data_IF_416422940273
#
_entry.id   IF_416422940273
#
_cell.length_a   1.000
_cell.length_b   1.000
_cell.length_c   1.000
_cell.angle_alpha   90.00
_cell.angle_beta   90.00
_cell.angle_gamma   90.00
#
_symmetry.space_group_name_H-M   'P 1'
#
loop_
_entity.id
_entity.type
_entity.pdbx_description
1 polymer ?
#
# COMPACT_ATOMS: atom_id res chain seq x y z
N UNK A 1 12.57 -22.83 -8.70
CA UNK A 1 11.69 -22.02 -7.97
C UNK A 1 12.05 -21.69 -6.26
N UNK A 2 12.11 -20.20 -5.85
CA UNK A 2 12.50 -19.75 -5.29
C UNK A 2 11.41 -19.90 -3.82
N UNK A 3 10.65 -20.82 -3.46
CA UNK A 3 9.35 -20.84 -2.46
C UNK A 3 9.47 -19.42 -1.27
N UNK A 4 10.48 -19.67 -0.79
CA UNK A 4 11.13 -18.92 1.02
C UNK A 4 10.73 -17.61 0.34
N UNK A 5 10.92 -17.31 -0.85
CA UNK A 5 11.22 -15.61 -1.25
C UNK A 5 10.14 -15.29 -1.74
N UNK A 6 9.11 -15.97 -2.16
CA UNK A 6 7.87 -15.84 -2.54
C UNK A 6 6.95 -15.50 -1.19
N UNK A 7 7.08 -16.33 -0.31
CA UNK A 7 6.52 -15.71 1.21
C UNK A 7 6.62 -14.79 1.57
N UNK A 8 8.38 -14.22 1.55
CA UNK A 8 8.75 -13.29 2.34
C UNK A 8 8.20 -12.14 0.79
N UNK A 9 7.97 -12.12 0.31
CA UNK A 9 7.76 -11.06 -0.86
C UNK A 9 6.24 -10.63 -0.55
N UNK A 10 5.04 -11.91 -0.16
CA UNK A 10 3.89 -11.86 -0.01
C UNK A 10 3.82 -10.98 1.36
N UNK A 11 3.87 -11.94 2.02
CA UNK A 11 3.88 -11.03 4.06
C UNK A 11 4.50 -9.53 3.23
N UNK A 12 5.45 -8.84 3.27
CA UNK A 12 5.76 -8.21 3.31
C UNK A 12 5.19 -6.83 2.07
N UNK A 13 4.89 -7.65 1.26
CA UNK A 13 3.89 -6.66 0.31
C UNK A 13 2.10 -7.11 0.85
N UNK A 14 1.93 -7.78 1.56
CA UNK A 14 0.73 -7.09 2.58
C UNK A 14 1.12 -6.01 3.85
N UNK A 15 2.24 -6.04 4.26
CA UNK A 15 1.91 -5.54 5.63
C UNK A 15 3.14 -3.53 4.65
N UNK A 16 3.17 -4.02 3.77
CA UNK A 16 3.59 -2.49 2.36
C UNK A 16 2.18 -1.51 2.36
N UNK A 17 1.05 -2.72 1.99
CA UNK A 17 -0.39 -2.24 1.39
C UNK A 17 -0.86 -1.74 2.90
N UNK A 18 -0.74 -2.51 3.71
CA UNK A 18 -1.43 -1.76 5.27
C UNK A 18 -0.69 -0.58 5.85
N UNK A 19 0.21 -0.79 5.18
CA UNK A 19 1.17 0.54 6.17
C UNK A 19 0.86 1.85 4.67
N UNK A 20 0.86 1.52 3.65
CA UNK A 20 0.03 3.00 2.90
C UNK A 20 -1.45 3.36 3.13
N UNK A 21 -2.46 2.34 3.31
CA UNK A 21 -3.62 2.71 3.82
C UNK A 21 -3.36 3.47 5.02
N UNK A 22 -2.78 3.16 6.06
CA UNK A 22 -2.76 3.67 7.34
C UNK A 22 -2.50 5.33 7.15
N UNK A 23 -1.24 5.23 6.51
CA UNK A 23 -0.36 6.23 6.89
C UNK A 23 -1.41 7.09 5.71
N UNK A 24 -1.82 6.45 4.58
CA UNK A 24 -2.49 7.79 3.79
C UNK A 24 -3.69 8.40 4.53
N UNK A 25 -4.71 7.55 5.56
CA UNK A 25 -5.80 7.94 6.17
C UNK A 25 -5.36 8.97 7.08
N UNK A 26 -4.15 8.39 7.67
CA UNK A 26 -3.80 9.69 9.04
C UNK A 26 -2.84 10.80 8.23
N UNK A 27 -2.12 10.90 7.36
CA UNK A 27 -2.34 12.27 6.30
C UNK A 27 -2.98 12.80 5.94
N UNK A 28 -4.31 12.03 5.30
CA UNK A 28 -5.46 12.94 4.90
C UNK A 28 -6.26 13.25 6.16
N UNK A 29 -6.62 12.83 7.34
CA UNK A 29 -7.20 13.75 8.06
C UNK A 29 -6.32 14.68 8.85
N UNK A 30 -5.29 14.55 8.87
CA UNK A 30 -4.23 15.60 9.25
C UNK A 30 -4.35 16.97 8.21
N UNK A 31 -4.24 16.74 7.08
CA UNK A 31 -4.60 17.69 5.92
C UNK A 31 -5.86 18.21 5.68
N UNK A 32 -6.92 17.46 5.72
CA UNK A 32 -8.03 18.00 5.68
C UNK A 32 -8.88 17.90 6.95
N UNK A 33 -9.36 19.41 7.42
CA UNK A 33 -9.89 19.24 8.01
C UNK A 33 -11.38 19.55 7.92
N UNK A 34 -12.23 20.01 7.35
CA UNK A 34 -13.65 19.68 6.46
C UNK A 34 -13.82 18.49 5.53
N UNK A 35 -13.15 17.30 5.78
CA UNK A 35 -13.44 16.62 5.35
C UNK A 35 -13.40 16.00 3.86
N UNK A 36 -13.10 17.47 2.89
CA UNK A 36 -12.86 17.24 1.61
C UNK A 36 -11.36 17.44 1.06
N UNK A 37 -11.37 16.27 0.12
CA UNK A 37 -9.97 16.62 -0.25
C UNK A 37 -9.88 17.29 -1.35
N UNK A 38 -9.05 18.14 -1.28
CA UNK A 38 -8.66 19.36 -2.58
C UNK A 38 -7.44 18.83 -3.40
N UNK A 39 -7.72 19.25 -4.54
CA UNK A 39 -6.64 19.35 -5.65
C UNK A 39 -5.35 18.51 -4.85
N UNK A 40 -4.88 19.79 -4.16
CA UNK A 40 -3.00 19.94 -3.19
C UNK A 40 -3.08 18.76 -2.41
N UNK A 41 -3.92 18.67 -1.51
CA UNK A 41 -4.58 17.54 -0.16
C UNK A 41 -3.99 16.36 -1.18
N UNK A 42 -4.65 16.12 -2.21
CA UNK A 42 -4.89 14.94 -2.94
C UNK A 42 -2.81 14.49 -3.55
N UNK A 43 -2.52 15.63 -4.31
CA UNK A 43 -1.22 15.68 -4.72
C UNK A 43 -0.15 15.60 -3.48
N UNK A 44 -0.14 15.79 -2.14
CA UNK A 44 0.48 15.71 -1.65
C UNK A 44 0.06 14.13 -0.83
N UNK A 45 -0.80 13.44 -0.67
CA UNK A 45 -1.14 12.22 -0.07
C UNK A 45 -1.27 11.33 -1.12
N UNK A 46 -0.96 11.34 -2.82
CA UNK A 46 -0.06 10.69 -3.98
C UNK A 46 1.76 10.21 -3.53
N UNK A 47 2.15 11.20 -2.34
CA UNK A 47 3.93 11.08 -2.33
C UNK A 47 3.68 9.73 -0.74
N UNK A 48 2.79 9.21 -0.31
CA UNK A 48 2.17 8.49 0.64
C UNK A 48 2.58 6.79 0.20
N UNK A 49 2.46 6.35 -1.10
CA UNK A 49 2.93 4.75 -1.69
C UNK A 49 4.77 5.14 -1.39
N UNK A 50 5.15 6.14 -2.04
CA UNK A 50 6.35 6.39 -2.18
C UNK A 50 7.19 6.21 -1.36
N UNK A 51 6.84 7.21 0.17
CA UNK A 51 7.79 7.26 1.34
C UNK A 51 7.17 5.69 1.62
N UNK A 52 6.50 5.02 2.14
CA UNK A 52 6.00 3.61 2.11
C UNK A 52 7.11 2.57 1.21
N UNK A 53 7.15 2.71 0.01
CA UNK A 53 7.99 2.29 -0.81
C UNK A 53 9.64 2.24 -0.59
N UNK A 54 9.77 3.51 -0.56
CA UNK A 54 10.81 3.99 -0.05
C UNK A 54 11.68 3.01 1.41
N UNK A 55 10.87 3.24 2.60
CA UNK A 55 10.82 2.74 3.61
C UNK A 55 10.93 1.07 3.61
N UNK A 56 10.18 0.53 2.81
CA UNK A 56 10.19 -0.73 2.69
C UNK A 56 11.11 -1.58 2.12
N UNK A 57 11.60 -0.60 0.99
CA UNK A 57 13.04 -1.13 0.43
C UNK A 57 13.92 -1.08 1.14
N UNK A 58 14.11 -0.04 2.22
CA UNK A 58 15.56 0.31 2.78
C UNK A 58 15.60 -0.50 4.06
N UNK A 59 13.99 -0.99 4.28
CA UNK A 59 14.06 -2.32 5.59
C UNK A 59 14.29 -3.42 5.35
N UNK A 60 13.81 -4.07 4.55
CA UNK A 60 13.58 -5.19 3.74
C UNK A 60 14.96 -5.85 2.60
N UNK A 61 15.07 -4.65 2.08
CA UNK A 61 16.52 -4.53 1.19
C UNK A 61 16.03 -5.53 -0.14
N UNK A 62 14.77 -5.33 -0.21
CA UNK A 62 13.84 -6.14 -1.51
C UNK A 62 13.83 -4.90 -2.68
N UNK A 63 14.11 -5.28 -3.67
CA UNK A 63 13.99 -4.49 -4.83
C UNK A 63 12.95 -3.37 -4.68
N UNK A 64 12.93 -2.10 -5.22
CA UNK A 64 12.16 -0.64 -5.18
C UNK A 64 10.82 -1.20 -6.25
N UNK A 65 11.52 -1.80 -7.27
CA UNK A 65 10.52 -2.25 -8.19
C UNK A 65 9.33 -3.15 -8.01
N UNK A 66 9.69 -3.97 -6.77
CA UNK A 66 8.28 -5.04 -6.20
C UNK A 66 7.70 -3.91 -5.27
N UNK A 67 8.20 -2.99 -4.36
CA UNK A 67 7.19 -2.09 -3.23
C UNK A 67 6.21 -1.24 -4.34
N UNK A 68 7.04 -0.50 -5.38
CA UNK A 68 6.65 0.72 -5.85
C UNK A 68 4.99 0.15 -6.47
N UNK A 69 4.53 -0.66 -7.35
CA UNK A 69 3.32 -0.98 -7.92
C UNK A 69 2.42 -2.04 -6.97
N UNK A 70 3.25 -2.57 -5.96
CA UNK A 70 2.19 -3.07 -4.57
C UNK A 70 1.50 -1.80 -3.87
N UNK A 71 1.75 -0.91 -3.46
CA UNK A 71 1.78 0.36 -2.88
C UNK A 71 0.56 1.28 -3.47
N UNK A 72 1.14 1.80 -5.12
CA UNK A 72 0.65 2.69 -5.42
C UNK A 72 -0.73 1.91 -5.67
N UNK A 73 -0.84 0.52 -6.18
CA UNK A 73 -2.22 0.30 -6.88
C UNK A 73 -3.14 -0.47 -5.53
N UNK A 74 -2.52 -0.47 -4.30
CA UNK A 74 -3.60 -0.60 -2.76
C UNK A 74 -3.92 0.57 -2.65
N UNK A 75 -3.45 2.15 -3.04
CA UNK A 75 -3.80 3.36 -2.61
C UNK A 75 -5.17 2.98 -3.70
N UNK A 76 -4.97 3.24 -5.23
CA UNK A 76 -5.80 3.51 -6.03
C UNK A 76 -6.87 2.60 -6.02
N UNK A 77 -7.00 1.13 -5.66
CA UNK A 77 -8.13 0.20 -6.03
C UNK A 77 -8.71 0.26 -4.54
N UNK A 78 -8.22 -0.34 -3.63
CA UNK A 78 -8.77 -0.46 -2.61
C UNK A 78 -8.99 0.47 -1.57
N UNK A 79 -7.59 1.28 -1.63
CA UNK A 79 -8.30 2.20 -0.30
C UNK A 79 -8.90 3.39 -0.60
N UNK A 80 -8.59 4.21 -2.05
CA UNK A 80 -9.50 5.36 -2.72
C UNK A 80 -10.80 5.02 -2.87
N UNK A 81 -11.00 3.39 -3.55
CA UNK A 81 -11.92 2.85 -3.95
C UNK A 81 -12.87 3.10 -2.53
N UNK A 82 -12.48 2.41 -1.26
CA UNK A 82 -13.12 2.44 -0.28
C UNK A 82 -13.90 4.21 0.10
N UNK A 83 -12.52 5.10 0.34
CA UNK A 83 -12.49 6.55 0.46
C UNK A 83 -13.68 7.25 -0.34
N UNK A 84 -13.90 6.99 -1.47
CA UNK A 84 -14.63 7.71 -2.27
C UNK A 84 -16.28 7.16 -2.22
N UNK A 85 -16.64 5.59 -1.65
CA UNK A 85 -17.48 4.77 -1.53
C UNK A 85 -18.05 4.68 -0.53
N UNK A 86 -17.36 5.15 0.99
CA UNK A 86 -17.62 5.10 2.77
C UNK A 86 -18.63 6.23 2.95
N UNK A 87 -19.21 5.89 4.14
CA UNK A 87 -19.97 7.03 4.88
C UNK A 87 -19.41 8.00 5.59
N UNK A 88 -18.08 7.88 5.77
CA UNK A 88 -17.28 8.61 6.72
C UNK A 88 -17.19 7.81 7.91
N UNK A 89 -17.61 6.92 8.70
CA UNK A 89 -17.91 6.67 9.87
C UNK A 89 -17.04 5.10 9.87
N UNK A 90 -16.65 4.86 9.29
CA UNK A 90 -15.65 3.45 8.91
C UNK A 90 -14.77 3.58 9.57
N UNK A 91 -14.33 2.21 11.04
CA UNK A 91 -13.21 2.29 11.52
C UNK A 91 -11.90 2.08 10.92
N UNK A 92 -10.84 2.86 11.52
CA UNK A 92 -9.90 2.95 11.12
C UNK A 92 -9.26 1.65 10.60
N UNK A 93 -9.00 0.21 11.64
CA UNK A 93 -8.94 -0.84 11.15
C UNK A 93 -9.52 -1.23 9.84
N UNK A 94 -10.62 -0.89 9.15
CA UNK A 94 -10.85 -1.60 8.11
C UNK A 94 -9.97 -1.09 7.04
N UNK A 95 -9.65 -0.26 6.87
CA UNK A 95 -8.82 0.29 5.96
C UNK A 95 -7.59 0.17 6.13
N UNK A 96 -6.98 -0.46 7.02
CA UNK A 96 -5.97 -1.49 7.60
C UNK A 96 -5.58 -2.74 6.81
N UNK A 97 -7.37 -3.20 7.05
CA UNK A 97 -7.58 -4.61 6.98
C UNK A 97 -7.73 -4.86 5.05
N UNK A 98 -7.67 -3.41 4.17
CA UNK A 98 -7.90 -2.96 3.10
C UNK A 98 -6.85 -3.49 2.06
N UNK A 99 -6.26 -2.51 3.01
CA UNK A 99 -4.43 -2.43 2.85
C UNK A 99 -3.52 -3.55 2.60
N UNK A 100 -3.92 -4.28 3.66
CA UNK A 100 -3.20 -5.78 3.59
C UNK A 100 -3.42 -6.75 2.57
N UNK A 101 -4.92 -6.73 2.68
CA UNK A 101 -5.91 -7.81 1.22
C UNK A 101 -4.95 -7.33 -0.28
N UNK A 102 -5.30 -5.67 -0.24
CA UNK A 102 -4.80 -5.31 -1.51
C UNK A 102 -2.84 -5.46 -2.00
N UNK A 103 -2.29 -5.18 -0.53
CA UNK A 103 -1.09 -5.39 -0.49
C UNK A 103 -0.51 -7.34 -0.77
N UNK A 104 -1.35 -7.81 -0.41
CA UNK A 104 -1.23 -9.43 -0.38
C UNK A 104 -1.28 -9.98 -2.32
N UNK A 105 -2.83 -8.93 -2.60
CA UNK A 105 -3.40 -9.44 -3.81
C UNK A 105 -2.13 -8.96 -5.00
N UNK A 106 -1.72 -7.65 -4.67
CA UNK A 106 -0.95 -7.20 -5.77
C UNK A 106 0.50 -7.37 -5.70
N UNK A 107 1.08 -8.26 -4.68
CA UNK A 107 2.10 -9.31 -4.12
C UNK A 107 2.31 -10.61 -4.86
N UNK A 108 1.41 -11.05 -5.28
CA UNK A 108 1.26 -12.72 -5.84
C UNK A 108 2.12 -12.22 -7.26
N UNK A 109 2.00 -11.64 -8.49
CA UNK A 109 2.56 -11.59 -9.58
C UNK A 109 3.96 -11.03 -9.41
N UNK A 110 4.16 -10.34 -8.60
CA UNK A 110 5.40 -10.02 -8.20
C UNK A 110 6.48 -10.89 -7.36
N UNK A 111 5.58 -11.44 -6.53
CA UNK A 111 6.66 -12.96 -5.64
C UNK A 111 6.73 -13.91 -6.69
N UNK A 112 6.16 -14.51 -7.34
CA UNK A 112 5.98 -15.37 -8.25
C UNK A 112 7.29 -14.56 -9.46
N UNK A 113 7.25 -13.78 -9.89
CA UNK A 113 8.55 -13.07 -10.99
C UNK A 113 9.77 -13.37 -10.30
N UNK A 114 9.56 -12.68 -8.97
CA UNK A 114 10.68 -12.41 -8.32
C UNK A 114 11.45 -14.47 -7.58
N UNK A 115 10.95 -14.48 -7.35
CA UNK A 115 10.76 -16.41 -7.37
C UNK A 115 11.63 -17.05 -8.19
N UNK A 116 11.27 -16.83 -9.50
CA UNK A 116 11.63 -17.31 -10.90
C UNK A 116 13.10 -16.57 -10.93
N UNK A 117 13.25 -15.61 -10.37
CA UNK A 117 14.35 -14.82 -11.59
C UNK A 117 15.50 -15.31 -10.75
N UNK A 118 15.58 -16.10 -9.17
CA UNK A 118 16.75 -16.77 -8.42
C UNK A 118 17.26 -17.93 -8.95
N UNK A 119 17.96 -17.55 -10.25
CA UNK A 119 18.39 -18.57 -11.35
C UNK A 119 19.37 -18.03 -11.53
#
# INVERSE_FOLDING_TARGET
MNWLRVFTILIQGSLAGAATSSVFILVNDLLTRDSRLDLWEFGVTLSVPLLVTIVFTSATKTKFMIFFPITYLTLFIPTLGAIFGSSGSEPFWQFVMLGLIGGLGWSIPLALWSGRSTR
#
